data_IF_527748594758
#
_entry.id   IF_527748594758
#
_cell.length_a   1.000
_cell.length_b   1.000
_cell.length_c   1.000
_cell.angle_alpha   90.00
_cell.angle_beta   90.00
_cell.angle_gamma   90.00
#
_symmetry.space_group_name_H-M   'P 1'
#
loop_
_entity.id
_entity.type
_entity.pdbx_description
1 polymer ?
#
# COMPACT_ATOMS: atom_id res chain seq x y z
N UNK A 1 -8.24 25.32 26.66
CA UNK A 1 -7.53 24.63 26.04
C UNK A 1 -8.74 23.31 26.59
N UNK A 2 -8.98 21.98 25.48
CA UNK A 2 -9.42 21.06 26.02
C UNK A 2 -8.39 20.20 26.85
N UNK A 3 -8.78 19.43 27.95
CA UNK A 3 -7.49 19.03 28.69
C UNK A 3 -7.68 17.41 27.69
N UNK A 4 -5.97 17.54 27.58
CA UNK A 4 -5.49 16.07 27.00
C UNK A 4 -5.85 15.07 27.28
N UNK A 5 -6.39 13.64 26.89
CA UNK A 5 -6.67 12.32 27.25
C UNK A 5 -5.26 11.81 26.93
N UNK A 6 -4.11 12.23 26.40
CA UNK A 6 -2.44 11.62 26.62
C UNK A 6 -2.19 12.99 25.83
N UNK A 7 -0.57 12.87 26.25
CA UNK A 7 0.36 13.53 25.45
C UNK A 7 1.20 12.51 25.60
N UNK A 8 1.67 12.47 24.13
CA UNK A 8 2.86 12.12 23.70
C UNK A 8 3.85 13.10 23.92
N UNK A 9 5.33 13.09 24.68
CA UNK A 9 6.75 13.42 25.32
C UNK A 9 7.71 13.28 24.38
N UNK A 10 8.66 14.40 23.98
CA UNK A 10 9.83 14.03 23.22
C UNK A 10 9.99 13.46 21.94
N UNK A 11 8.39 13.73 20.99
CA UNK A 11 8.74 13.32 19.58
C UNK A 11 9.24 13.96 18.68
N UNK A 12 10.08 13.28 17.82
CA UNK A 12 10.61 13.94 16.96
C UNK A 12 9.40 13.64 15.58
N UNK A 13 9.62 15.12 14.59
CA UNK A 13 8.45 15.14 13.84
C UNK A 13 9.55 14.99 12.34
N UNK A 14 8.99 14.60 11.45
CA UNK A 14 9.70 14.34 9.92
C UNK A 14 9.78 16.13 9.25
N UNK A 15 8.69 16.73 9.19
CA UNK A 15 9.24 17.96 8.91
C UNK A 15 9.53 19.30 9.94
N UNK A 16 10.23 18.84 11.06
CA UNK A 16 11.24 19.27 11.96
C UNK A 16 12.55 18.90 11.83
N UNK A 17 14.09 19.94 12.07
CA UNK A 17 14.78 19.33 12.34
C UNK A 17 15.35 18.22 13.15
N UNK A 18 16.31 17.60 13.54
CA UNK A 18 16.84 16.39 13.88
C UNK A 18 17.00 16.85 15.39
N UNK A 19 16.54 18.04 15.95
CA UNK A 19 17.44 18.12 17.09
C UNK A 19 16.11 19.25 17.64
N UNK A 20 14.89 18.96 17.06
CA UNK A 20 14.01 19.51 17.75
C UNK A 20 12.70 18.53 18.22
N UNK A 21 11.85 18.66 18.96
CA UNK A 21 11.26 17.70 20.14
C UNK A 21 9.92 18.26 20.53
N UNK A 22 9.03 17.73 20.54
CA UNK A 22 7.58 18.30 20.62
C UNK A 22 6.82 17.86 21.73
N UNK A 23 5.95 17.91 21.92
CA UNK A 23 4.49 17.32 22.90
C UNK A 23 3.73 16.90 21.92
N UNK A 24 2.74 16.21 21.79
CA UNK A 24 2.01 16.07 21.04
C UNK A 24 0.60 15.35 22.18
N UNK A 25 -0.10 16.31 22.42
CA UNK A 25 -1.66 16.56 22.79
C UNK A 25 -2.57 15.70 22.11
N UNK A 26 -3.24 14.61 22.77
CA UNK A 26 -4.75 14.21 22.30
C UNK A 26 -5.43 14.20 22.55
N UNK A 27 -6.69 14.84 21.82
CA UNK A 27 -8.15 14.60 23.19
C UNK A 27 -9.35 14.16 21.87
N UNK A 28 -10.20 13.69 22.17
CA UNK A 28 -11.92 12.66 21.55
C UNK A 28 -10.98 12.24 20.42
N UNK A 29 -10.16 11.17 20.11
CA UNK A 29 -9.47 11.20 18.65
C UNK A 29 -8.22 12.01 18.18
N UNK A 30 -8.14 12.82 18.41
CA UNK A 30 -7.51 14.01 17.29
C UNK A 30 -6.40 14.24 18.49
N UNK A 31 -5.35 14.82 17.32
CA UNK A 31 -4.45 15.60 17.56
C UNK A 31 -4.97 16.95 18.09
N UNK A 32 -4.70 17.04 19.30
CA UNK A 32 -5.35 18.54 20.26
C UNK A 32 -4.47 19.92 20.51
N UNK A 33 -2.84 19.42 20.36
CA UNK A 33 -1.88 20.34 19.95
C UNK A 33 -0.61 19.42 19.56
N UNK A 34 0.45 20.47 18.67
CA UNK A 34 1.75 20.53 18.95
C UNK A 34 2.53 21.30 19.34
N UNK A 35 3.66 21.30 20.27
CA UNK A 35 3.79 22.33 20.87
C UNK A 35 5.43 21.80 21.43
N UNK A 36 6.14 22.59 21.62
CA UNK A 36 7.79 22.35 22.30
C UNK A 36 7.75 21.69 23.60
N UNK A 37 6.58 22.36 24.26
CA UNK A 37 6.14 21.62 25.64
C UNK A 37 4.69 21.81 25.84
N UNK A 38 4.25 20.95 26.22
CA UNK A 38 2.54 20.67 26.63
C UNK A 38 2.83 20.59 28.29
N UNK A 39 2.60 21.70 29.09
CA UNK A 39 1.85 21.35 30.33
C UNK A 39 0.72 20.62 30.25
N UNK A 40 0.62 19.61 31.39
CA UNK A 40 -0.33 18.73 31.53
C UNK A 40 -0.43 17.88 32.52
N UNK A 41 -1.70 18.13 33.47
CA UNK A 41 -1.80 17.03 34.37
C UNK A 41 -2.56 15.59 33.99
N UNK A 42 -2.73 15.05 32.41
CA UNK A 42 -2.88 13.97 32.09
C UNK A 42 -1.89 12.94 31.68
N UNK A 43 -2.10 11.67 31.32
CA UNK A 43 -0.97 10.72 31.23
C UNK A 43 0.16 10.58 30.19
N UNK A 44 1.56 10.88 30.21
CA UNK A 44 2.46 10.96 29.63
C UNK A 44 3.07 9.92 29.06
N UNK A 45 3.08 9.79 27.78
CA UNK A 45 4.03 8.56 27.00
C UNK A 45 5.11 9.30 26.74
N UNK A 46 6.79 9.06 27.11
CA UNK A 46 7.79 9.71 26.74
C UNK A 46 8.27 9.03 25.57
N UNK A 47 8.45 9.17 24.47
CA UNK A 47 8.60 8.50 23.50
C UNK A 47 10.25 8.14 23.73
N UNK A 48 11.33 9.59 23.87
CA UNK A 48 12.59 9.50 24.22
C UNK A 48 13.38 9.63 22.99
N UNK A 49 12.49 10.96 22.32
CA UNK A 49 12.93 11.42 21.25
C UNK A 49 13.15 10.71 19.93
N UNK A 50 12.14 9.90 19.54
CA UNK A 50 11.76 9.08 18.81
C UNK A 50 10.81 9.50 17.44
N UNK A 51 11.16 8.95 16.18
CA UNK A 51 10.10 9.70 15.15
C UNK A 51 8.84 9.54 15.33
N UNK A 52 8.07 9.96 15.68
CA UNK A 52 6.43 9.79 15.58
C UNK A 52 5.96 10.28 14.20
N UNK A 53 5.31 9.49 13.46
CA UNK A 53 4.69 9.72 12.13
C UNK A 53 3.49 9.28 12.42
N UNK A 54 2.02 9.72 10.96
CA UNK A 54 0.89 9.22 10.72
C UNK A 54 1.18 8.14 10.86
N UNK A 55 -0.20 6.73 11.09
CA UNK A 55 0.26 5.36 11.02
C UNK A 55 0.45 5.15 9.55
N UNK A 56 1.36 4.24 9.09
CA UNK A 56 1.58 3.54 7.89
C UNK A 56 0.39 3.24 7.17
N UNK A 57 0.48 3.37 6.00
CA UNK A 57 -0.65 3.42 4.68
C UNK A 57 -0.03 2.17 3.76
N UNK A 58 -0.68 0.97 3.76
CA UNK A 58 -0.58 0.10 3.45
C UNK A 58 -1.40 -0.02 1.78
N UNK A 59 -1.32 0.58 0.73
CA UNK A 59 -1.95 0.94 -0.75
C UNK A 59 -2.17 -0.18 -1.34
N UNK A 60 -1.74 -1.22 -1.57
CA UNK A 60 -1.88 -2.18 -2.28
C UNK A 60 -1.72 -4.04 -1.42
N UNK A 61 -2.70 -4.85 -1.20
CA UNK A 61 -2.08 -5.96 -0.50
C UNK A 61 -3.35 -6.90 -1.09
N UNK A 62 -3.19 -8.27 -0.71
CA UNK A 62 -4.31 -8.98 -1.18
C UNK A 62 -4.32 -9.99 -0.30
N UNK A 63 -5.07 -9.88 0.32
CA UNK A 63 -5.68 -10.32 1.91
C UNK A 63 -6.62 -11.39 1.66
N UNK A 64 -7.26 -11.60 0.86
CA UNK A 64 -8.39 -12.51 0.25
C UNK A 64 -7.64 -13.80 -0.35
N UNK A 65 -6.01 -13.69 -0.75
CA UNK A 65 -5.37 -14.69 -0.86
C UNK A 65 -4.06 -15.08 -0.49
N UNK A 66 -3.68 -14.30 0.52
CA UNK A 66 -2.85 -14.76 1.92
C UNK A 66 -2.58 -16.23 2.31
N UNK A 67 -1.27 -16.35 2.55
CA UNK A 67 -1.09 -17.67 3.38
C UNK A 67 -1.43 -18.59 2.82
N UNK A 68 -1.77 -18.80 1.46
CA UNK A 68 -1.78 -20.33 0.62
C UNK A 68 -0.86 -20.70 0.36
N UNK A 69 0.32 -20.12 0.27
CA UNK A 69 1.77 -20.65 -0.01
C UNK A 69 1.77 -22.57 -0.08
N UNK A 70 1.32 -22.89 1.29
CA UNK A 70 1.67 -24.50 1.33
C UNK A 70 0.37 -25.53 0.84
N UNK A 71 -0.53 -24.36 0.17
CA UNK A 71 -1.99 -25.49 -1.06
C UNK A 71 -1.28 -25.25 -1.56
N UNK A 72 -0.34 -24.70 -2.43
CA UNK A 72 -0.10 -24.43 -3.73
C UNK A 72 1.49 -25.05 -4.71
N UNK A 73 1.02 -25.97 -5.47
CA UNK A 73 2.33 -26.63 -5.79
C UNK A 73 3.33 -25.88 -6.92
N UNK A 74 3.81 -24.47 -6.51
CA UNK A 74 4.30 -23.75 -7.21
C UNK A 74 6.02 -24.18 -7.44
N UNK A 75 6.36 -24.48 -8.46
CA UNK A 75 8.13 -24.66 -9.16
C UNK A 75 8.82 -24.22 -9.10
N UNK A 76 8.08 -23.71 -10.58
CA UNK A 76 8.77 -22.09 -11.21
C UNK A 76 9.06 -21.07 -10.82
N UNK A 77 7.59 -20.53 -10.02
CA UNK A 77 8.08 -19.03 -9.54
C UNK A 77 7.76 -18.29 -10.35
N UNK A 78 6.63 -18.91 -11.54
CA UNK A 78 6.48 -17.16 -12.82
C UNK A 78 5.00 -16.95 -12.37
N UNK A 79 4.56 -15.62 -12.92
CA UNK A 79 3.47 -15.06 -12.75
C UNK A 79 2.57 -15.98 -13.49
N UNK A 80 2.59 -16.89 -14.47
CA UNK A 80 1.53 -17.72 -14.91
C UNK A 80 1.12 -18.60 -14.28
N UNK A 81 1.88 -19.24 -13.54
CA UNK A 81 2.20 -20.69 -12.61
C UNK A 81 0.92 -20.00 -11.23
N UNK A 82 1.94 -18.74 -10.86
CA UNK A 82 1.05 -18.28 -9.84
C UNK A 82 -0.41 -17.63 -10.07
N UNK A 83 -0.85 -17.49 -10.95
CA UNK A 83 -1.94 -17.05 -11.53
C UNK A 83 -2.95 -18.60 -11.85
N UNK A 84 -2.48 -19.63 -12.30
CA UNK A 84 -2.75 -21.02 -11.92
C UNK A 84 -3.44 -21.82 -11.07
N UNK A 85 -2.02 -21.36 -10.06
CA UNK A 85 -2.07 -22.17 -8.43
C UNK A 85 -3.24 -21.32 -7.82
N UNK A 86 -3.66 -20.09 -7.85
CA UNK A 86 -4.63 -19.49 -7.04
C UNK A 86 -6.12 -19.61 -7.78
N UNK A 87 -6.13 -19.58 -9.19
CA UNK A 87 -6.81 -20.14 -9.71
C UNK A 87 -7.81 -21.56 -9.51
N UNK A 88 -6.38 -21.96 -9.29
CA UNK A 88 -7.17 -23.51 -8.84
C UNK A 88 -7.36 -23.31 -7.24
N UNK A 89 -7.04 -22.93 -6.26
CA UNK A 89 -7.11 -22.55 -5.18
C UNK A 89 -8.36 -21.96 -4.28
N UNK A 90 -8.91 -20.67 -4.71
CA UNK A 90 -9.85 -20.04 -4.77
C UNK A 90 -11.24 -20.91 -4.63
N UNK A 91 -11.60 -21.55 -5.76
CA UNK A 91 -12.60 -22.50 -5.76
C UNK A 91 -12.73 -23.02 -4.54
N UNK A 92 -11.78 -23.45 -3.47
CA UNK A 92 -12.03 -23.89 -2.20
C UNK A 92 -12.41 -22.99 -0.95
N UNK A 93 -11.70 -21.36 -1.16
CA UNK A 93 -12.09 -20.36 -0.73
C UNK A 93 -13.56 -20.27 0.34
N UNK A 94 -13.67 -20.40 1.55
CA UNK A 94 -15.25 -20.08 2.37
C UNK A 94 -14.47 -18.20 2.79
N UNK A 95 -15.86 -17.77 3.18
CA UNK A 95 -15.63 -16.41 3.93
C UNK A 95 -14.79 -16.87 5.31
N UNK A 96 -15.03 -17.58 6.19
CA UNK A 96 -14.36 -18.15 7.35
C UNK A 96 -12.79 -18.62 6.85
N UNK A 97 -12.60 -18.87 6.08
CA UNK A 97 -11.34 -19.54 5.26
C UNK A 97 -10.21 -18.07 5.12
N UNK A 98 -11.16 -17.44 4.32
CA UNK A 98 -10.63 -15.96 4.01
C UNK A 98 -10.23 -15.06 5.15
N UNK A 99 -11.40 -14.84 6.35
CA UNK A 99 -11.11 -14.50 7.38
C UNK A 99 -9.95 -14.36 8.38
N UNK A 100 -10.23 -15.52 8.39
CA UNK A 100 -8.83 -16.36 9.47
C UNK A 100 -7.58 -16.24 8.99
N UNK A 101 -7.08 -16.23 7.17
CA UNK A 101 -5.59 -15.92 7.02
C UNK A 101 -5.43 -14.66 6.83
N UNK A 102 -6.48 -13.91 6.49
CA UNK A 102 -6.47 -12.55 6.30
C UNK A 102 -6.34 -12.05 7.89
N UNK A 103 -6.90 -12.28 8.80
CA UNK A 103 -6.89 -11.59 10.26
C UNK A 103 -5.10 -12.18 10.31
N UNK A 104 -4.63 -12.88 10.60
CA UNK A 104 -3.24 -13.19 11.31
C UNK A 104 -1.77 -12.10 9.98
N UNK A 105 -2.39 -12.05 8.79
CA UNK A 105 -1.87 -10.93 8.05
C UNK A 105 -1.88 -9.94 8.17
N UNK A 106 -3.01 -9.28 8.58
CA UNK A 106 -3.99 -7.96 9.13
C UNK A 106 -3.05 -7.70 10.70
N UNK A 107 -2.80 -8.37 11.46
CA UNK A 107 -2.54 -8.60 12.70
C UNK A 107 -0.84 -8.43 13.09
N UNK A 108 -0.05 -9.03 11.49
CA UNK A 108 0.99 -8.11 11.20
C UNK A 108 1.19 -7.14 10.90
N UNK A 109 0.22 -6.31 9.77
CA UNK A 109 0.55 -5.46 9.39
C UNK A 109 0.19 -4.28 10.61
N UNK A 110 -0.72 -4.13 11.17
CA UNK A 110 -1.28 -3.54 12.69
C UNK A 110 0.55 -3.56 13.86
N UNK A 111 1.05 -4.37 13.74
CA UNK A 111 2.28 -4.77 14.64
C UNK A 111 3.14 -4.43 13.89
N UNK A 112 3.22 -3.84 12.53
CA UNK A 112 4.04 -3.12 11.61
C UNK A 112 4.02 -2.07 11.26
N UNK A 113 3.20 -1.22 12.03
CA UNK A 113 2.52 -0.13 12.20
C UNK A 113 1.12 0.71 11.18
N UNK A 114 0.34 -0.16 10.26
CA UNK A 114 -0.07 0.10 9.47
C UNK A 114 -1.82 0.08 10.15
N UNK A 115 -2.06 1.43 9.09
CA UNK A 115 -3.28 1.93 10.12
C UNK A 115 -4.07 2.44 8.76
N UNK A 116 -4.00 2.29 7.83
CA UNK A 116 -4.91 2.32 6.49
C UNK A 116 -4.57 1.07 5.35
N UNK A 117 -5.61 0.92 4.95
CA UNK A 117 -5.24 -0.29 3.91
C UNK A 117 -6.25 -0.40 2.82
N UNK A 118 -5.41 -0.38 1.55
CA UNK A 118 -6.25 -0.69 0.54
C UNK A 118 -5.71 -2.49 0.04
N UNK A 119 -6.78 -2.95 0.41
CA UNK A 119 -6.80 -4.17 -0.43
C UNK A 119 -7.61 -4.96 -1.49
N UNK A 120 -6.73 -5.54 -2.29
CA UNK A 120 -7.37 -6.13 -3.71
C UNK A 120 -8.09 -7.17 -3.79
N UNK A 121 -9.19 -7.00 -4.20
CA UNK A 121 -10.10 -8.78 -4.13
C UNK A 121 -10.22 -8.96 -5.40
N UNK A 122 -9.90 -10.41 -5.54
CA UNK A 122 -10.57 -10.56 -6.96
C UNK A 122 -11.66 -11.55 -6.52
N UNK A 123 -12.84 -11.32 -7.59
CA UNK A 123 -14.37 -11.62 -8.20
C UNK A 123 -14.06 -11.88 -9.53
N UNK A 124 -14.76 -12.89 -9.66
CA UNK A 124 -14.96 -13.81 -10.36
C UNK A 124 -15.90 -14.91 -10.12
N UNK A 125 -16.77 -15.64 -11.38
CA UNK A 125 -17.43 -16.58 -11.39
C UNK A 125 -16.93 -18.17 -10.12
N UNK A 126 -15.82 -18.55 -10.33
CA UNK A 126 -15.56 -19.19 -9.51
C UNK A 126 -14.96 -19.29 -7.91
N UNK A 127 -14.73 -18.17 -7.72
CA UNK A 127 -15.21 -17.59 -6.20
C UNK A 127 -16.20 -17.01 -5.70
N UNK A 128 -17.22 -16.19 -6.78
CA UNK A 128 -18.38 -15.37 -6.27
C UNK A 128 -17.70 -14.31 -5.41
N UNK A 129 -18.55 -14.07 -4.45
CA UNK A 129 -18.11 -12.51 -3.51
C UNK A 129 -17.65 -13.00 -1.95
N UNK A 130 -17.38 -15.11 -2.26
CA UNK A 130 -16.41 -14.70 -0.91
C UNK A 130 -15.49 -13.97 -0.27
N UNK A 131 -14.53 -13.64 -1.31
CA UNK A 131 -13.42 -13.24 -0.84
C UNK A 131 -13.67 -11.83 0.12
N UNK A 132 -14.52 -11.01 -1.24
CA UNK A 132 -14.99 -9.81 -0.68
C UNK A 132 -15.58 -10.19 0.96
N UNK A 133 -16.76 -10.86 0.82
CA UNK A 133 -17.10 -10.78 2.56
C UNK A 133 -16.39 -11.12 3.12
N UNK A 134 -15.14 -12.35 3.46
CA UNK A 134 -14.68 -12.27 4.38
C UNK A 134 -13.88 -11.21 4.23
N UNK A 135 -13.09 -10.26 3.60
CA UNK A 135 -12.41 -9.10 4.10
C UNK A 135 -13.51 -7.80 4.32
N UNK A 136 -14.93 -7.94 3.91
CA UNK A 136 -15.49 -6.93 4.83
C UNK A 136 -15.67 -7.39 6.53
N UNK A 137 -15.54 -8.37 6.60
CA UNK A 137 -15.74 -8.80 7.87
C UNK A 137 -14.96 -8.87 8.98
N UNK A 138 -13.45 -8.76 8.02
CA UNK A 138 -12.73 -8.41 9.06
C UNK A 138 -11.95 -7.04 9.01
N UNK A 139 -13.01 -6.08 8.21
CA UNK A 139 -12.38 -4.61 7.96
C UNK A 139 -13.44 -4.25 9.18
N UNK A 140 -14.97 -4.75 9.71
CA UNK A 140 -15.42 -4.37 10.74
C UNK A 140 -14.90 -4.98 12.05
N UNK A 141 -14.34 -5.99 11.85
CA UNK A 141 -13.55 -6.49 13.21
C UNK A 141 -12.25 -5.68 13.74
N UNK A 142 -11.36 -5.42 12.88
CA UNK A 142 -10.13 -4.69 12.91
C UNK A 142 -10.56 -3.14 12.81
N UNK A 143 -11.41 -2.80 12.80
CA UNK A 143 -11.58 -0.96 12.40
C UNK A 143 -11.38 0.14 14.24
N UNK A 144 -10.84 -1.04 15.04
CA UNK A 144 -10.09 -0.58 16.40
C UNK A 144 -8.78 -0.16 15.99
N UNK A 145 -7.91 -0.99 14.86
CA UNK A 145 -6.83 -0.44 14.96
C UNK A 145 -6.67 0.26 13.11
N UNK A 146 -7.17 -0.29 12.37
CA UNK A 146 -6.73 -0.09 10.52
C UNK A 146 -8.19 0.08 10.21
N UNK A 147 -8.32 1.20 9.69
CA UNK A 147 -9.23 1.17 8.78
C UNK A 147 -8.98 0.27 7.00
N UNK A 148 -9.81 -0.09 6.34
CA UNK A 148 -9.70 -0.91 5.24
C UNK A 148 -10.68 -0.96 4.26
N UNK A 149 -9.99 -0.32 2.92
CA UNK A 149 -11.01 0.12 1.75
C UNK A 149 -10.78 -1.37 0.91
N UNK A 150 -11.27 -1.77 0.13
CA UNK A 150 -11.48 -2.65 -0.71
C UNK A 150 -11.68 -2.36 -2.36
N UNK A 151 -10.47 -2.69 -3.08
CA UNK A 151 -10.36 -2.63 -4.14
C UNK A 151 -10.77 -3.88 -5.09
N UNK A 152 -12.03 -3.92 -5.82
CA UNK A 152 -12.66 -5.35 -6.26
C UNK A 152 -12.10 -5.03 -7.53
N UNK A 153 -11.17 -6.34 -8.14
CA UNK A 153 -10.74 -6.72 -9.10
C UNK A 153 -10.79 -7.92 -10.32
N UNK A 154 -10.69 -7.59 -11.53
CA UNK A 154 -10.56 -8.64 -12.03
C UNK A 154 -9.01 -9.17 -12.86
N UNK A 155 -8.97 -10.42 -11.87
CA UNK A 155 -7.58 -10.69 -12.06
C UNK A 155 -7.30 -11.52 -13.30
N UNK A 156 -8.10 -12.41 -14.29
CA UNK A 156 -8.42 -13.57 -15.03
C UNK A 156 -8.51 -12.85 -16.13
N UNK A 157 -9.16 -11.62 -16.38
CA UNK A 157 -10.06 -10.90 -17.56
C UNK A 157 -11.11 -10.69 -16.63
N UNK A 158 -11.68 -9.53 -17.90
CA UNK A 158 -13.21 -9.15 -17.59
C UNK A 158 -13.84 -9.31 -19.00
N UNK A 159 -13.29 -8.73 -20.24
CA UNK A 159 -13.50 -9.24 -21.43
C UNK A 159 -14.17 -10.48 -21.90
N UNK A 160 -13.38 -10.94 -21.76
CA UNK A 160 -13.15 -12.88 -22.42
C UNK A 160 -13.93 -13.62 -21.01
N UNK A 161 -13.92 -13.10 -19.76
CA UNK A 161 -14.82 -13.95 -18.85
C UNK A 161 -16.18 -13.50 -18.53
N UNK A 162 -17.11 -14.29 -18.73
CA UNK A 162 -19.05 -14.02 -18.24
C UNK A 162 -19.21 -13.78 -17.53
N UNK A 163 -19.96 -12.89 -16.54
CA UNK A 163 -20.26 -12.74 -14.89
C UNK A 163 -19.23 -11.96 -14.32
N UNK A 164 -17.94 -11.78 -14.22
CA UNK A 164 -17.01 -11.02 -13.67
C UNK A 164 -17.81 -9.90 -13.50
N UNK A 165 -18.11 -8.71 -14.39
CA UNK A 165 -18.68 -7.29 -14.71
C UNK A 165 -19.92 -7.45 -13.53
N UNK A 166 -20.41 -8.15 -13.36
CA UNK A 166 -21.76 -8.45 -12.84
C UNK A 166 -21.60 -8.39 -11.59
N UNK A 167 -20.68 -9.48 -11.18
CA UNK A 167 -20.03 -9.44 -9.69
C UNK A 167 -19.04 -8.27 -9.17
N UNK A 168 -18.71 -8.03 -9.51
CA UNK A 168 -17.54 -6.95 -9.55
C UNK A 168 -18.86 -5.38 -9.45
N UNK A 169 -19.78 -4.94 -10.10
CA UNK A 169 -20.88 -4.11 -9.87
C UNK A 169 -21.56 -4.69 -8.18
N UNK A 170 -22.08 -5.63 -8.00
CA UNK A 170 -22.51 -5.98 -6.86
C UNK A 170 -21.74 -5.97 -6.16
N UNK A 171 -20.36 -6.12 -5.95
CA UNK A 171 -19.60 -5.87 -4.93
C UNK A 171 -19.12 -4.77 -4.98
N UNK A 172 -19.58 -3.75 -5.82
CA UNK A 172 -19.81 -2.12 -5.64
C UNK A 172 -20.41 -1.58 -4.45
N UNK A 173 -21.95 -2.43 -5.16
CA UNK A 173 -23.08 -1.91 -4.53
C UNK A 173 -23.18 -2.07 -3.08
N UNK A 174 -22.66 -3.87 -2.84
CA UNK A 174 -22.22 -3.64 -1.64
C UNK A 174 -21.11 -2.96 -0.42
N UNK A 175 -20.41 -2.28 -1.26
CA UNK A 175 -19.49 -1.11 -0.45
C UNK A 175 -17.90 -1.10 -0.63
N UNK A 176 -17.30 -1.46 -2.18
CA UNK A 176 -16.07 -1.69 -2.24
C UNK A 176 -16.16 -0.40 -2.85
N UNK A 177 -14.85 0.21 -2.13
CA UNK A 177 -14.24 1.59 -2.37
C UNK A 177 -13.97 2.08 -4.00
N UNK A 178 -12.98 1.14 -4.53
CA UNK A 178 -11.79 1.02 -5.66
C UNK A 178 -12.33 -0.26 -6.30
N UNK A 179 -12.03 0.54 -7.88
CA UNK A 179 -12.29 -0.96 -8.78
C UNK A 179 -10.86 -1.03 -9.57
N UNK A 180 -10.32 -2.18 -10.02
CA UNK A 180 -9.96 -2.48 -11.29
C UNK A 180 -9.54 -3.58 -11.74
N UNK A 181 -8.76 -3.65 -12.38
CA UNK A 181 -8.17 -4.85 -13.20
C UNK A 181 -6.75 -5.50 -13.26
N UNK A 182 -6.50 -6.46 -14.17
CA UNK A 182 -5.10 -6.74 -14.48
C UNK A 182 -5.31 -6.35 -16.65
N UNK A 183 -5.32 -5.63 -16.81
CA UNK A 183 -5.31 -5.91 -18.05
C UNK A 183 -3.93 -6.63 -19.23
N UNK A 184 -3.18 -7.10 -18.73
CA UNK A 184 -2.60 -7.67 -18.89
C UNK A 184 -2.93 -9.38 -19.52
N UNK A 185 -3.62 -9.55 -18.77
CA UNK A 185 -4.45 -10.75 -19.26
C UNK A 185 -5.48 -11.05 -19.56
N UNK A 186 -6.40 -9.96 -19.79
CA UNK A 186 -7.18 -9.82 -20.79
C UNK A 186 -7.20 -10.03 -22.38
N UNK A 187 -7.85 -10.70 -23.34
CA UNK A 187 -7.99 -10.60 -24.84
C UNK A 187 -8.01 -8.99 -25.42
N UNK A 188 -9.12 -8.34 -24.31
CA UNK A 188 -8.77 -6.92 -24.99
C UNK A 188 -8.84 -5.86 -24.06
N UNK A 189 -6.84 -5.43 -23.71
CA UNK A 189 -7.15 -4.78 -22.32
C UNK A 189 -7.53 -3.21 -22.71
N UNK A 190 -8.12 -2.94 -23.20
CA UNK A 190 -8.06 -1.44 -23.28
C UNK A 190 -9.50 -1.67 -23.03
N UNK A 191 -10.42 -2.30 -23.91
CA UNK A 191 -11.64 -3.06 -23.40
C UNK A 191 -12.11 -3.11 -21.67
N UNK A 192 -11.06 -3.99 -21.46
CA UNK A 192 -11.01 -4.04 -19.67
C UNK A 192 -11.07 -2.15 -19.06
N UNK A 193 -10.39 -1.64 -19.70
CA UNK A 193 -9.98 -0.38 -18.72
C UNK A 193 -10.88 -0.11 -18.99
N UNK A 194 -11.29 0.70 -20.06
CA UNK A 194 -12.82 1.41 -20.85
C UNK A 194 -14.05 0.71 -19.45
N UNK A 195 -14.25 -0.18 -19.56
CA UNK A 195 -15.33 -1.01 -18.27
C UNK A 195 -14.86 -0.84 -16.92
N UNK A 196 -13.81 -0.76 -16.38
CA UNK A 196 -13.19 -0.24 -15.42
C UNK A 196 -13.69 1.22 -15.03
N UNK A 197 -13.33 2.07 -15.91
CA UNK A 197 -13.51 3.50 -15.72
C UNK A 197 -15.24 3.86 -15.91
N UNK A 198 -15.73 2.90 -16.28
CA UNK A 198 -17.41 2.94 -16.91
C UNK A 198 -17.84 2.65 -15.33
N UNK A 199 -17.49 1.45 -14.49
CA UNK A 199 -17.86 0.90 -12.85
C UNK A 199 -17.31 2.16 -12.28
N UNK A 200 -16.42 3.03 -12.64
CA UNK A 200 -15.66 3.81 -11.51
C UNK A 200 -16.68 4.98 -11.47
N UNK A 201 -17.59 5.64 -12.45
CA UNK A 201 -17.88 6.23 -13.05
C UNK A 201 -19.60 5.83 -12.05
N UNK A 202 -20.03 5.00 -12.37
CA UNK A 202 -21.16 4.37 -11.68
C UNK A 202 -21.71 4.78 -10.40
N UNK A 203 -20.47 4.04 -9.80
CA UNK A 203 -20.68 4.34 -7.62
C UNK A 203 -19.59 5.10 -7.42
N UNK A 204 -19.07 5.92 -8.28
CA UNK A 204 -18.21 7.39 -7.72
C UNK A 204 -17.30 7.06 -7.19
N UNK A 205 -16.36 5.72 -7.33
CA UNK A 205 -15.49 5.57 -6.78
C UNK A 205 -13.55 5.56 -7.60
N UNK A 206 -12.80 5.05 -6.56
CA UNK A 206 -11.30 5.35 -7.20
C UNK A 206 -11.22 3.86 -8.08
N UNK A 207 -10.26 4.26 -9.37
CA UNK A 207 -9.59 3.58 -9.58
C UNK A 207 -8.18 2.67 -9.49
N UNK A 208 -7.64 1.52 -9.75
CA UNK A 208 -6.49 1.05 -9.41
C UNK A 208 -6.00 -0.19 -10.49
N UNK A 209 -5.06 -0.29 -10.67
CA UNK A 209 -5.05 -1.40 -11.54
C UNK A 209 -3.68 -1.84 -11.48
N UNK A 210 -3.43 -3.49 -11.38
CA UNK A 210 -2.49 -3.98 -11.82
C UNK A 210 -2.21 -3.81 -12.79
N UNK A 211 -1.11 -3.22 -13.79
CA UNK A 211 -0.81 -2.53 -14.60
C UNK A 211 0.74 -2.92 -15.38
N UNK A 212 0.84 -3.26 -16.50
CA UNK A 212 2.26 -3.70 -17.33
C UNK A 212 3.05 -3.70 -16.55
N UNK A 213 2.77 -5.09 -15.81
CA UNK A 213 3.30 -6.43 -15.67
C UNK A 213 4.21 -7.26 -16.27
N UNK A 214 6.00 -7.15 -16.70
CA UNK A 214 6.33 -8.11 -17.39
C UNK A 214 7.70 -7.62 -17.76
N UNK A 215 8.80 -8.69 -18.35
CA UNK A 215 10.02 -8.31 -19.27
C UNK A 215 10.42 -7.29 -20.06
N UNK A 216 9.19 -6.75 -20.94
CA UNK A 216 9.01 -6.01 -22.28
C UNK A 216 8.90 -4.98 -22.01
N UNK A 217 9.20 -3.83 -22.77
CA UNK A 217 8.18 -2.77 -22.57
C UNK A 217 7.17 -1.93 -23.68
N UNK A 218 7.06 -3.41 -24.67
CA UNK A 218 6.57 -4.25 -25.40
C UNK A 218 4.70 -3.34 -24.88
N UNK A 219 4.21 -3.17 -25.40
CA UNK A 219 2.39 -3.29 -25.17
C UNK A 219 2.08 -3.07 -24.00
N UNK A 220 2.97 -1.59 -23.80
CA UNK A 220 2.08 -0.70 -22.53
C UNK A 220 1.07 -0.33 -22.15
N UNK A 221 0.24 -0.82 -21.46
CA UNK A 221 -1.29 0.61 -21.67
C UNK A 221 -1.56 1.80 -20.76
N UNK A 222 -0.18 2.04 -20.00
CA UNK A 222 -0.26 3.38 -18.91
C UNK A 222 -0.11 4.67 -19.69
N UNK A 223 -0.02 4.73 -21.07
CA UNK A 223 -0.26 6.00 -21.80
C UNK A 223 -2.35 5.57 -21.97
N UNK A 224 -2.63 4.86 -22.17
CA UNK A 224 -4.05 4.25 -22.36
C UNK A 224 -4.75 5.18 -21.38
N UNK A 225 -4.56 4.18 -19.80
CA UNK A 225 -5.09 4.80 -18.32
C UNK A 225 -4.89 6.06 -17.91
N UNK A 226 -3.68 7.06 -18.43
CA UNK A 226 -3.89 8.54 -18.37
C UNK A 226 -4.83 9.14 -19.24
N UNK A 227 -4.68 8.76 -20.52
CA UNK A 227 -5.75 9.08 -21.30
C UNK A 227 -7.26 8.86 -20.91
N UNK A 228 -7.57 7.81 -20.56
CA UNK A 228 -9.25 7.40 -19.59
C UNK A 228 -8.93 8.20 -18.15
N UNK A 229 -8.34 8.78 -17.45
CA UNK A 229 -8.25 9.30 -16.63
C UNK A 229 -8.41 11.21 -17.03
N UNK A 230 -8.27 11.49 -17.75
CA UNK A 230 -8.29 13.04 -18.16
C UNK A 230 -9.72 13.12 -18.96
N UNK A 231 -9.84 11.92 -19.94
CA UNK A 231 -11.63 11.88 -20.50
C UNK A 231 -12.61 11.37 -19.69
N UNK A 232 -12.42 11.02 -18.64
CA UNK A 232 -13.21 10.63 -17.43
C UNK A 232 -12.93 12.07 -16.34
N UNK A 233 -12.27 12.86 -16.27
CA UNK A 233 -12.47 13.65 -15.11
C UNK A 233 -11.67 13.09 -13.84
N UNK A 234 -11.31 11.34 -14.01
CA UNK A 234 -10.79 10.98 -12.51
C UNK A 234 -9.44 11.78 -12.28
N UNK A 235 -8.34 12.42 -12.81
CA UNK A 235 -7.39 12.83 -12.18
C UNK A 235 -7.25 13.24 -10.52
N UNK A 236 -5.92 12.45 -10.08
CA UNK A 236 -6.25 12.36 -8.58
C UNK A 236 -6.77 10.82 -7.95
N UNK A 237 -7.54 10.20 -8.62
CA UNK A 237 -8.47 9.26 -8.12
C UNK A 237 -8.03 7.95 -9.16
N UNK A 238 -7.00 7.77 -9.22
CA UNK A 238 -6.45 6.80 -10.16
C UNK A 238 -4.94 6.29 -9.77
N UNK A 239 -4.28 5.04 -9.71
CA UNK A 239 -3.80 4.25 -9.34
C UNK A 239 -3.76 3.31 -10.40
N UNK A 240 -2.26 2.82 -10.01
CA UNK A 240 -1.59 1.81 -11.01
C UNK A 240 -0.35 1.23 -10.18
N UNK A 241 -0.43 -0.30 -10.24
CA UNK A 241 0.42 -1.22 -9.15
C UNK A 241 1.06 -1.40 -10.27
N UNK A 242 2.38 -2.05 -9.92
CA UNK A 242 3.92 -2.67 -10.87
C UNK A 242 4.54 -2.05 -11.77
N UNK A 243 3.65 -1.67 -13.17
CA UNK A 243 3.94 -0.66 -13.65
C UNK A 243 6.18 -1.16 -14.23
N UNK A 244 6.61 -2.48 -13.72
CA UNK A 244 7.69 -2.57 -14.35
C UNK A 244 8.30 -2.88 -15.58
N UNK A 245 7.36 -2.81 -16.70
CA UNK A 245 7.76 -2.47 -18.19
C UNK A 245 8.39 -1.20 -18.12
N UNK A 246 7.68 -0.15 -17.83
CA UNK A 246 8.28 1.33 -17.65
C UNK A 246 10.05 1.44 -16.93
N UNK A 247 10.65 0.31 -16.08
CA UNK A 247 11.89 0.11 -15.82
C UNK A 247 12.22 -0.09 -16.88
N UNK A 248 12.27 -0.46 -18.08
CA UNK A 248 13.17 -0.87 -19.23
C UNK A 248 12.93 -0.08 -20.77
N UNK A 249 12.53 1.18 -20.43
CA UNK A 249 12.10 2.46 -21.03
C UNK A 249 13.75 3.03 -21.28
N UNK A 250 14.16 3.26 -22.61
CA UNK A 250 14.73 4.11 -22.51
C UNK A 250 15.06 6.19 -21.45
N UNK A 251 15.79 6.58 -21.57
CA UNK A 251 15.53 8.14 -21.00
C UNK A 251 14.91 8.96 -21.05
N UNK A 252 14.56 9.07 -21.85
CA UNK A 252 13.90 9.99 -23.29
C UNK A 252 12.23 9.63 -23.14
N UNK A 253 12.10 8.64 -23.21
CA UNK A 253 10.83 7.70 -23.52
C UNK A 253 10.34 7.80 -21.56
N UNK A 254 11.35 6.96 -21.20
CA UNK A 254 10.89 7.25 -19.28
C UNK A 254 10.24 8.32 -18.82
N UNK A 255 11.25 9.78 -19.39
CA UNK A 255 10.79 10.70 -18.47
C UNK A 255 9.36 11.55 -19.39
N UNK A 256 9.11 11.17 -21.04
CA UNK A 256 8.48 11.62 -21.55
C UNK A 256 6.78 10.99 -20.91
N UNK A 257 6.63 10.15 -20.77
CA UNK A 257 5.90 8.93 -19.88
C UNK A 257 5.40 8.94 -18.65
N UNK A 258 6.76 9.57 -17.84
CA UNK A 258 6.91 10.31 -16.64
C UNK A 258 5.92 11.41 -16.61
N UNK A 259 5.79 12.52 -17.53
CA UNK A 259 5.55 13.70 -17.57
C UNK A 259 3.87 13.12 -17.84
N UNK A 260 3.07 12.36 -18.92
CA UNK A 260 2.14 11.94 -19.08
C UNK A 260 1.50 11.68 -17.69
N UNK A 261 1.81 10.66 -16.91
CA UNK A 261 1.49 10.24 -15.81
C UNK A 261 1.09 11.28 -14.68
N UNK A 262 2.14 12.18 -14.61
CA UNK A 262 2.12 13.61 -13.51
C UNK A 262 0.82 14.25 -14.15
N UNK A 263 0.93 14.42 -15.60
CA UNK A 263 -0.18 15.55 -15.93
C UNK A 263 -1.67 15.13 -15.73
N UNK A 264 -1.56 13.50 -15.94
CA UNK A 264 -3.02 13.03 -15.57
C UNK A 264 -3.16 12.79 -14.10
N UNK A 265 -2.46 13.14 -13.87
CA UNK A 265 -2.49 13.15 -11.88
C UNK A 265 -3.04 11.49 -11.75
N UNK A 266 -2.48 10.52 -12.17
CA UNK A 266 -2.08 9.15 -12.11
C UNK A 266 -1.23 8.82 -11.25
N UNK A 267 -1.33 8.08 -9.72
CA UNK A 267 -0.34 7.64 -9.00
C UNK A 267 0.22 6.19 -9.31
N UNK A 268 1.33 5.95 -8.73
CA UNK A 268 1.90 4.91 -8.99
C UNK A 268 2.29 4.25 -7.96
N UNK A 269 1.89 2.90 -7.77
CA UNK A 269 2.45 1.74 -6.71
C UNK A 269 3.47 1.20 -7.02
N UNK A 270 4.57 0.98 -6.50
CA UNK A 270 5.75 0.11 -6.71
C UNK A 270 6.06 -0.82 -5.36
N UNK A 271 6.14 -2.24 -6.28
CA UNK A 271 5.77 -3.34 -5.28
C UNK A 271 6.97 -4.63 -5.13
N UNK A 272 8.24 -4.22 -4.20
CA UNK A 272 9.28 -4.17 -4.77
C UNK A 272 9.69 -5.65 -3.90
N UNK A 273 9.19 -6.55 -3.12
CA UNK A 273 8.97 -7.46 -3.29
C UNK A 273 8.35 -8.54 -4.34
N UNK A 274 7.46 -8.80 -4.81
CA UNK A 274 6.91 -9.39 -5.43
C UNK A 274 6.90 -9.13 -7.15
N UNK A 275 8.10 -7.42 -7.55
CA UNK A 275 8.66 -7.06 -8.70
C UNK A 275 9.53 -7.61 -8.96
N UNK A 276 10.68 -7.71 -7.51
CA UNK A 276 11.34 -8.79 -7.72
C UNK A 276 11.47 -10.33 -7.44
N UNK A 277 10.31 -11.14 -7.00
CA UNK A 277 10.38 -12.08 -7.36
C UNK A 277 9.51 -12.41 -8.44
N UNK A 278 9.08 -11.91 -9.23
CA UNK A 278 8.48 -12.35 -10.44
C UNK A 278 9.21 -12.02 -11.96
N UNK A 279 10.29 -10.75 -11.90
CA UNK A 279 10.87 -10.53 -12.92
C UNK A 279 12.14 -11.14 -12.58
N UNK A 280 12.55 -11.32 -14.36
CA UNK A 280 14.10 -11.82 -14.34
C UNK A 280 13.84 -13.18 -14.34
N UNK A 281 13.07 -14.04 -14.46
CA UNK A 281 13.05 -15.51 -13.93
C UNK A 281 13.08 -16.30 -15.00
N UNK A 282 14.63 -16.79 -14.73
CA UNK A 282 15.09 -17.65 -15.97
C UNK A 282 16.04 -17.47 -16.41
N UNK A 283 16.20 -15.90 -16.11
CA UNK A 283 17.55 -15.57 -16.42
C UNK A 283 19.00 -15.58 -15.53
N UNK A 284 19.63 -16.15 -16.08
CA UNK A 284 21.09 -16.66 -15.38
C UNK A 284 22.10 -15.32 -15.08
N UNK A 285 21.79 -14.70 -16.54
CA UNK A 285 23.01 -13.38 -16.60
C UNK A 285 22.21 -12.23 -16.78
N UNK A 286 22.38 -11.39 -16.28
CA UNK A 286 22.20 -9.61 -16.51
C UNK A 286 20.60 -9.77 -16.32
N UNK A 287 20.19 -10.40 -14.62
CA UNK A 287 18.60 -10.87 -15.05
C UNK A 287 17.62 -8.86 -14.72
N UNK A 288 16.44 -8.71 -14.92
CA UNK A 288 15.98 -7.48 -14.98
C UNK A 288 15.70 -7.72 -13.85
N UNK A 289 15.35 -6.25 -12.69
CA UNK A 289 15.35 -6.04 -11.45
C UNK A 289 13.36 -6.23 -11.62
N UNK A 290 13.07 -5.16 -12.17
CA UNK A 290 11.82 -5.20 -12.75
C UNK A 290 10.76 -4.01 -11.62
N UNK A 291 11.98 -3.32 -10.51
CA UNK A 291 11.35 -2.58 -10.12
C UNK A 291 11.50 -0.95 -10.35
N UNK A 292 10.68 -0.09 -10.56
CA UNK A 292 10.47 0.93 -11.13
C UNK A 292 10.84 2.32 -10.09
N UNK A 293 11.91 2.95 -10.76
CA UNK A 293 12.54 3.68 -9.99
C UNK A 293 11.60 5.29 -9.39
N UNK A 294 10.59 5.09 -8.97
CA UNK A 294 9.44 5.82 -8.44
C UNK A 294 10.14 7.08 -8.28
N UNK A 295 11.65 7.11 -7.68
CA UNK A 295 11.62 8.87 -7.22
C UNK A 295 11.72 9.82 -8.95
N UNK A 296 12.32 8.81 -9.88
CA UNK A 296 11.77 9.63 -11.01
C UNK A 296 10.70 10.21 -11.59
N UNK A 297 9.82 9.26 -11.43
CA UNK A 297 8.58 10.00 -11.55
C UNK A 297 7.95 11.08 -10.54
N UNK A 298 8.87 11.09 -9.39
CA UNK A 298 8.23 12.18 -8.54
C UNK A 298 8.82 13.08 -8.75
N UNK A 299 9.88 13.14 -9.73
CA UNK A 299 10.50 14.34 -10.10
C UNK A 299 9.97 15.16 -11.32
N UNK A 300 8.70 14.39 -12.06
CA UNK A 300 8.13 15.07 -12.64
C UNK A 300 6.92 15.71 -12.14
N UNK A 301 6.78 15.12 -11.01
CA UNK A 301 5.44 15.76 -9.93
C UNK A 301 4.56 14.61 -10.44
N UNK A 302 4.69 13.40 -10.53
CA UNK A 302 4.00 12.52 -10.21
C UNK A 302 3.50 12.19 -8.71
N UNK A 303 2.71 11.79 -8.41
CA UNK A 303 2.80 10.82 -6.95
C UNK A 303 3.15 9.72 -7.00
N UNK A 304 3.77 8.90 -5.54
CA UNK A 304 4.20 7.62 -5.90
C UNK A 304 4.03 6.74 -4.25
N UNK A 305 3.56 5.46 -4.18
CA UNK A 305 3.40 5.05 -3.04
C UNK A 305 4.89 3.48 -3.45
N UNK A 306 4.76 2.93 -1.69
CA UNK A 306 5.50 1.64 -2.07
C UNK A 306 4.56 0.65 -0.91
N UNK A 307 4.46 -0.59 -1.59
CA UNK A 307 3.55 -1.51 -0.86
C UNK A 307 3.90 -2.84 -0.82
N UNK A 308 3.17 -3.51 -0.33
CA UNK A 308 3.53 -5.21 0.00
C UNK A 308 3.46 -6.27 -0.61
N UNK A 309 1.88 -5.71 -1.54
CA UNK A 309 1.21 -6.69 -2.58
C UNK A 309 1.01 -8.14 -1.69
N UNK A 310 1.67 -8.73 -2.23
CA UNK A 310 1.26 -9.96 -1.29
C UNK A 310 2.36 -10.74 -0.43
N UNK A 311 2.00 -11.23 0.23
CA UNK A 311 1.92 -12.15 1.74
C UNK A 311 2.04 -13.93 1.68
N UNK A 312 2.99 -14.50 1.36
CA UNK A 312 3.01 -15.77 1.37
C UNK A 312 1.78 -16.44 0.48
N UNK A 313 2.26 -16.18 -0.43
CA UNK A 313 0.96 -16.96 -1.68
C UNK A 313 2.01 -17.24 -2.93
N UNK A 314 1.77 -17.82 -3.89
CA UNK A 314 2.31 -17.98 -4.96
C UNK A 314 3.26 -16.83 -5.46
N UNK A 315 2.25 -15.69 -5.84
CA UNK A 315 2.62 -14.20 -6.34
C UNK A 315 3.91 -13.48 -5.59
N UNK A 316 4.25 -14.29 -4.18
CA UNK A 316 5.53 -14.04 -3.24
C UNK A 316 5.49 -14.92 -2.20
N UNK A 317 6.39 -15.74 -1.93
CA UNK A 317 5.83 -17.08 -0.80
C UNK A 317 6.72 -16.83 0.66
N UNK A 318 6.84 -15.21 0.47
CA UNK A 318 7.43 -14.52 2.15
C UNK A 318 6.32 -13.35 2.66
N UNK A 319 6.92 -12.70 3.52
CA UNK A 319 6.48 -11.45 3.60
C UNK A 319 6.09 -11.32 5.47
N UNK A 320 6.63 -9.86 5.81
CA UNK A 320 6.45 -9.51 7.06
C UNK A 320 5.85 -8.63 7.66
N UNK A 321 4.91 -8.18 6.06
CA UNK A 321 3.99 -7.03 6.35
C UNK A 321 4.66 -5.51 6.59
N UNK A 322 5.71 -5.46 6.98
CA UNK A 322 6.64 -4.46 7.36
C UNK A 322 6.77 -3.53 5.84
N UNK A 323 6.08 -1.76 5.87
CA UNK A 323 6.49 -1.03 4.89
C UNK A 323 7.69 -0.46 5.16
N UNK A 324 8.06 -0.05 5.77
CA UNK A 324 9.52 0.39 6.27
C UNK A 324 10.50 -0.34 5.69
N UNK A 325 10.17 -1.93 5.52
CA UNK A 325 11.29 -3.42 5.40
C UNK A 325 10.89 -2.76 3.39
N UNK A 326 9.40 -2.48 3.17
CA UNK A 326 9.69 -2.06 1.49
C UNK A 326 10.36 -0.92 1.27
N UNK A 327 10.27 0.12 1.87
CA UNK A 327 11.10 1.31 1.71
C UNK A 327 12.78 1.12 1.47
N UNK A 328 13.20 0.43 3.14
CA UNK A 328 14.40 -0.06 2.70
C UNK A 328 14.79 -0.98 1.41
N UNK A 329 14.18 -2.06 0.64
CA UNK A 329 14.11 -2.74 -0.09
C UNK A 329 14.15 -2.26 -1.51
N UNK A 330 13.24 -1.01 -1.32
CA UNK A 330 12.76 -0.12 -2.61
C UNK A 330 14.46 0.42 -3.03
N UNK A 331 14.90 1.12 -1.46
CA UNK A 331 16.43 2.05 -1.83
C UNK A 331 17.04 1.18 -2.05
N UNK A 332 17.91 0.32 -1.60
CA UNK A 332 19.12 -0.57 -1.80
C UNK A 332 18.66 -0.88 -3.83
N UNK A 333 17.35 -1.62 -3.85
CA UNK A 333 17.60 -2.00 -5.17
C UNK A 333 17.25 -0.87 -6.48
N UNK A 334 16.93 0.64 -6.01
CA UNK A 334 16.74 1.90 -6.79
C UNK A 334 18.10 2.39 -6.84
N UNK A 335 19.24 2.19 -5.90
CA UNK A 335 20.38 2.93 -5.25
C UNK A 335 19.76 4.14 -4.62
N UNK A 336 19.15 4.20 -3.67
CA UNK A 336 18.30 5.50 -3.45
C UNK A 336 19.46 5.80 -1.89
N UNK A 337 20.08 6.66 -2.07
CA UNK A 337 21.28 6.93 -0.91
C UNK A 337 21.48 8.18 -0.10
N UNK A 338 20.79 9.56 -1.21
CA UNK A 338 20.64 10.83 -0.41
C UNK A 338 19.48 10.45 1.19
N UNK A 339 19.92 11.48 1.90
CA UNK A 339 19.16 11.29 3.07
C UNK A 339 17.52 11.90 2.94
N UNK A 340 17.46 12.90 2.07
CA UNK A 340 16.70 13.40 1.58
C UNK A 340 15.56 12.22 0.60
N UNK A 341 16.37 11.90 -0.29
CA UNK A 341 15.53 10.50 -1.10
C UNK A 341 15.16 9.04 0.24
N UNK A 342 15.89 8.88 1.33
CA UNK A 342 15.41 7.98 2.05
C UNK A 342 14.36 8.62 2.61
N UNK A 343 14.60 9.57 3.17
CA UNK A 343 12.94 10.33 3.64
C UNK A 343 11.77 10.46 3.31
N UNK A 344 12.53 10.48 1.37
CA UNK A 344 10.83 10.52 0.68
C UNK A 344 10.43 8.53 0.73
N UNK A 345 11.40 7.83 0.91
CA UNK A 345 11.12 6.51 1.24
C UNK A 345 9.96 6.36 1.95
N UNK A 346 10.17 6.79 2.76
CA UNK A 346 8.86 6.90 4.14
C UNK A 346 7.86 7.96 3.84
N UNK A 347 8.09 8.69 2.58
CA UNK A 347 6.65 9.56 2.68
C UNK A 347 6.02 8.35 1.83
N UNK A 348 6.56 7.66 1.28
CA UNK A 348 6.10 6.89 0.15
C UNK A 348 5.06 5.77 0.57
N UNK A 349 5.33 5.67 1.81
CA UNK A 349 4.65 4.53 2.93
C UNK A 349 3.80 5.64 4.00
N UNK A 350 3.72 7.11 3.60
CA UNK A 350 2.78 7.58 4.59
C UNK A 350 2.57 8.09 4.01
N UNK A 351 2.95 9.86 3.90
CA UNK A 351 2.13 10.58 3.46
C UNK A 351 1.69 10.95 1.87
N UNK A 352 2.42 10.25 1.25
CA UNK A 352 2.49 10.14 -0.09
C UNK A 352 1.08 9.23 -0.64
N UNK A 353 1.43 8.25 0.32
CA UNK A 353 0.40 6.71 -0.18
C UNK A 353 -1.13 7.09 0.19
N UNK A 354 -1.05 7.89 1.58
CA UNK A 354 -2.09 9.06 2.01
C UNK A 354 -2.86 9.95 0.99
N UNK A 355 -2.02 10.43 0.38
CA UNK A 355 -2.50 11.21 -0.67
C UNK A 355 -3.04 10.52 -1.63
N UNK A 356 -2.51 9.30 -2.20
CA UNK A 356 -3.02 8.49 -3.50
C UNK A 356 -4.59 7.81 -2.58
N UNK A 357 -4.62 7.06 -1.26
CA UNK A 357 -5.95 7.11 -0.91
C UNK A 357 -6.86 8.01 -0.53
N UNK A 358 -6.80 9.30 -0.76
CA UNK A 358 -7.30 10.44 -0.41
C UNK A 358 -8.00 10.55 0.60
N UNK A 359 -6.95 10.32 1.81
CA UNK A 359 -7.39 10.37 3.26
C UNK A 359 -6.87 11.78 3.80
N UNK A 360 -8.47 11.83 4.43
CA UNK A 360 -8.73 13.93 4.23
C UNK A 360 -7.74 14.05 5.71
N UNK A 361 -8.09 13.59 6.75
CA UNK A 361 -6.98 13.82 8.22
C UNK A 361 -5.78 13.40 8.74
N UNK A 362 -5.05 13.13 7.53
CA UNK A 362 -3.64 12.65 7.85
C UNK A 362 -3.11 13.28 8.04
N UNK A 363 -1.86 12.72 9.16
CA UNK A 363 -1.03 13.73 9.22
C UNK A 363 -0.19 14.08 10.73
N UNK A 364 0.42 14.41 11.61
CA UNK A 364 1.05 15.42 12.66
C UNK A 364 0.54 16.41 13.11
N UNK A 365 -0.18 17.30 12.94
CA UNK A 365 -0.82 18.37 13.36
C UNK A 365 -2.11 18.69 13.76
N UNK A 366 -2.15 19.71 14.36
CA UNK A 366 -3.26 19.96 14.94
C UNK A 366 -4.56 19.94 14.24
N UNK A 367 -5.79 19.30 15.04
CA UNK A 367 -6.85 19.09 14.12
C UNK A 367 -6.73 17.49 13.22
N UNK A 368 -6.09 16.63 13.07
CA UNK A 368 -5.72 15.15 12.18
C UNK A 368 -6.39 13.97 13.54
N UNK A 369 -6.45 13.16 13.08
CA UNK A 369 -6.87 12.27 13.78
C UNK A 369 -5.39 11.43 14.39
N UNK A 370 -5.20 11.25 15.79
CA UNK A 370 -4.60 10.70 16.55
C UNK A 370 -4.46 9.48 16.07
N UNK A 371 -4.00 8.97 14.73
CA UNK A 371 -3.49 7.81 14.24
C UNK A 371 -1.81 8.06 14.18
N UNK A 372 -1.17 7.38 15.13
CA UNK A 372 0.41 7.68 15.53
C UNK A 372 0.80 6.64 15.55
N UNK A 373 2.27 6.21 14.52
CA UNK A 373 3.36 5.10 15.37
C UNK A 373 4.53 5.90 15.65
N UNK A 374 5.05 5.57 16.57
CA UNK A 374 6.49 5.74 17.24
C UNK A 374 7.45 4.79 16.13
N UNK A 375 8.80 4.78 15.58
CA UNK A 375 9.50 3.97 14.82
C UNK A 375 10.99 4.86 15.71
N UNK A 376 11.54 3.35 16.00
CA UNK A 376 12.42 3.32 16.67
C UNK A 376 13.98 3.64 15.58
N UNK A 377 14.00 5.10 15.79
CA UNK A 377 14.78 6.19 14.73
C UNK A 377 14.40 7.18 15.32
N UNK A 378 15.47 8.50 15.00
CA UNK A 378 15.18 9.74 15.40
C UNK A 378 15.10 10.71 13.73
N UNK A 379 15.12 10.19 13.10
CA UNK A 379 14.75 10.68 11.67
C UNK A 379 14.47 9.97 10.72
N UNK A 380 13.43 10.25 9.76
CA UNK A 380 12.86 9.51 8.51
C UNK A 380 13.82 8.64 7.82
N UNK A 381 14.95 9.43 7.47
CA UNK A 381 16.34 8.70 6.72
C UNK A 381 16.81 7.63 7.30
N UNK A 382 16.78 7.57 8.83
CA UNK A 382 17.55 6.30 9.62
C UNK A 382 16.21 5.28 9.63
N UNK A 383 14.81 5.96 10.19
CA UNK A 383 13.94 4.92 9.99
C UNK A 383 14.20 3.90 8.55
N UNK A 384 14.10 4.66 7.72
CA UNK A 384 14.85 3.66 6.46
C UNK A 384 15.21 2.87 6.26
N UNK A 385 17.01 3.77 5.87
CA UNK A 385 18.40 3.29 6.35
C UNK A 385 18.48 1.65 7.22
N UNK A 386 18.04 1.85 8.31
CA UNK A 386 17.99 0.82 9.86
C UNK A 386 17.04 -0.01 9.90
N UNK A 387 15.70 -0.11 8.82
CA UNK A 387 14.96 -0.72 9.05
C UNK A 387 13.97 -0.43 10.46
N UNK A 388 13.90 1.00 10.87
CA UNK A 388 13.03 1.01 12.10
C UNK A 388 12.06 0.38 12.43
N UNK A 389 12.43 -0.67 13.64
CA UNK A 389 10.99 -1.00 14.18
C UNK A 389 9.84 -0.46 14.69
N UNK A 390 8.84 -0.38 14.41
CA UNK A 390 7.74 0.31 15.25
C UNK A 390 7.51 0.01 16.28
N UNK A 391 7.39 0.63 17.68
CA UNK A 391 6.99 0.68 19.05
C UNK A 391 6.14 0.70 19.53
N UNK A 392 5.21 1.72 19.02
CA UNK A 392 3.74 2.06 19.99
C UNK A 392 3.11 2.42 18.90
N UNK A 393 1.58 2.41 18.63
CA UNK A 393 0.97 2.65 17.61
C UNK A 393 -0.41 3.14 18.50
N UNK A 394 -0.94 3.92 18.03
CA UNK A 394 -2.56 4.90 18.47
C UNK A 394 -3.40 5.27 17.39
N UNK A 395 -4.22 4.33 17.85
CA UNK A 395 -5.88 4.42 16.06
C UNK A 395 -6.65 5.41 17.22
N UNK A 396 -6.90 6.67 16.38
CA UNK A 396 -7.62 7.59 17.26
C UNK A 396 -7.73 8.06 18.39
N UNK A 397 -5.99 7.79 18.53
CA UNK A 397 -5.69 8.25 20.20
C UNK A 397 -5.87 7.31 21.20
N UNK A 398 -6.46 5.91 21.15
CA UNK A 398 -6.07 4.73 21.54
C UNK A 398 -5.14 3.79 20.94
N UNK A 399 -4.12 3.22 22.03
CA UNK A 399 -3.52 2.54 21.75
C UNK A 399 -3.91 0.91 21.15
N UNK A 400 -2.87 0.89 20.00
CA UNK A 400 -3.29 -0.08 18.92
C UNK A 400 -2.50 -1.56 18.82
N UNK A 401 -0.72 -0.78 19.46
CA UNK A 401 0.02 -2.26 19.71
C UNK A 401 1.10 -1.25 20.75
N UNK A 402 1.83 -2.21 21.38
CA UNK A 402 3.24 -1.90 21.47
C UNK A 402 4.24 -3.05 21.72
N UNK A 403 5.65 -2.82 21.48
CA UNK A 403 6.22 -3.14 21.53
C UNK A 403 7.69 -2.66 22.08
N UNK A 404 8.61 -3.17 23.10
CA UNK A 404 9.25 -2.48 24.02
C UNK A 404 10.66 -2.80 23.34
N UNK A 405 11.45 -1.39 23.19
CA UNK A 405 13.03 -1.06 22.75
C UNK A 405 13.66 -2.17 23.81
N UNK A 406 14.64 -2.79 22.28
CA UNK A 406 15.08 -3.87 23.00
C UNK A 406 16.42 -3.38 24.00
N UNK A 407 16.80 -4.05 25.27
CA UNK A 407 17.77 -3.84 26.12
C UNK A 407 18.42 -4.71 26.18
N UNK A 408 19.65 -4.01 26.53
CA UNK A 408 21.40 -4.92 26.30
C UNK A 408 21.97 -4.83 27.68
N UNK A 409 21.97 -6.07 28.09
CA UNK A 409 22.67 -6.63 29.45
C UNK A 409 24.01 -6.59 29.31
N UNK A 410 24.91 -5.66 29.65
CA UNK A 410 26.22 -5.92 29.77
C UNK A 410 26.61 -6.86 30.89
N UNK A 411 27.71 -7.77 30.66
CA UNK A 411 28.23 -8.35 31.86
C UNK A 411 28.95 -7.67 33.26
#
# INVERSE_FOLDING_TARGET
>A
MKTADLVLRNARLAEHGPDAAFDIGIADGRIAAVAPRLDTASPVKDVGGRLVVPGLVETHIHLDKTRIVDRCACVKGTLDEAIAEVSREKRLFTEEDVHARASRTLEKCIAQGTQHVRTHVEVDPAIGLRGFHGVQRLARDYRWAVDIETCVFAQEGLTNYPGVEELMREALGQGARAVGGAPYTDADPHGQIDRVFAMARDFDVDVDFHLDLGNSAEHMDLAYVCDCAERHGWQGRVAVGHVTKMSLLPGPEFDALARRVADAGVAVTVLPSTDLYLMGRGERHTAIRGVLAVHALLAHGANGSLATNNVMNPFTPYGDCSLVRMANLYANVCHVAREQDLAECLAMVTTRAARLMRIADYGVAEGMAADLVVLDAPTPALAVAEIASPLWGWKRGRASFSREPVQLHRP
#
